data_IF_682047779405
#
_entry.id   IF_682047779405
#
_cell.length_a   1.000
_cell.length_b   1.000
_cell.length_c   1.000
_cell.angle_alpha   90.00
_cell.angle_beta   90.00
_cell.angle_gamma   90.00
#
_symmetry.space_group_name_H-M   'P 1'
#
loop_
_entity.id
_entity.type
_entity.pdbx_description
1 polymer ?
#
# COMPACT_ATOMS: atom_id res chain seq x y z
N UNK A 1 -9.04 -4.49 -20.94
CA UNK A 1 -7.47 -4.86 -20.25
C UNK A 1 -6.24 -5.36 -21.02
N UNK A 2 -5.37 -5.04 -20.98
CA UNK A 2 -4.28 -5.93 -20.67
C UNK A 2 -4.00 -7.13 -19.97
N UNK A 3 -3.42 -8.09 -20.50
CA UNK A 3 -3.40 -9.49 -20.09
C UNK A 3 -1.92 -9.32 -19.60
N UNK A 4 -1.67 -10.04 -18.23
CA UNK A 4 -0.19 -10.06 -17.58
C UNK A 4 -0.20 -11.37 -16.94
N UNK A 5 0.60 -12.48 -17.28
CA UNK A 5 0.90 -14.21 -17.13
C UNK A 5 1.67 -14.28 -16.37
N UNK A 6 1.30 -14.70 -15.10
CA UNK A 6 1.98 -15.01 -13.83
C UNK A 6 1.77 -16.17 -13.47
N UNK A 7 2.84 -17.30 -13.04
CA UNK A 7 2.65 -18.46 -12.52
C UNK A 7 3.04 -18.22 -11.06
N UNK A 8 1.97 -18.67 -9.90
CA UNK A 8 1.56 -18.84 -8.82
C UNK A 8 1.80 -20.29 -8.22
N UNK A 9 1.92 -20.86 -7.40
CA UNK A 9 1.49 -22.00 -5.74
C UNK A 9 0.23 -22.05 -6.19
N UNK A 10 -0.29 -22.96 -6.44
CA UNK A 10 -1.59 -23.25 -6.10
C UNK A 10 -2.33 -23.17 -4.85
N UNK A 11 -1.49 -24.19 -4.04
CA UNK A 11 -1.86 -23.96 -2.46
C UNK A 11 -2.28 -22.54 -1.99
N UNK A 12 -0.64 -21.78 -2.17
CA UNK A 12 -1.40 -20.24 -2.05
C UNK A 12 -2.34 -19.74 -2.37
N UNK A 13 -2.40 -19.55 -3.60
CA UNK A 13 -4.01 -19.41 -4.10
C UNK A 13 -4.83 -19.67 -3.58
N UNK A 14 -4.87 -20.88 -3.03
CA UNK A 14 -6.43 -21.52 -2.50
C UNK A 14 -6.57 -21.09 -0.92
N UNK A 15 -5.43 -20.88 -0.27
CA UNK A 15 -5.24 -20.01 0.99
C UNK A 15 -6.22 -19.14 0.78
N UNK A 16 -5.75 -18.01 -0.17
CA UNK A 16 -6.03 -16.84 0.10
C UNK A 16 -7.64 -16.79 -0.36
N UNK A 17 -8.28 -17.96 -1.45
CA UNK A 17 -9.75 -17.84 -1.59
C UNK A 17 -10.49 -18.19 -0.52
N UNK A 18 -10.15 -19.34 0.04
CA UNK A 18 -10.59 -19.84 1.37
C UNK A 18 -10.81 -18.29 2.61
N UNK A 19 -9.56 -17.55 2.71
CA UNK A 19 -9.45 -16.67 3.54
C UNK A 19 -10.07 -15.36 3.22
N UNK A 20 -10.64 -15.04 2.03
CA UNK A 20 -11.52 -14.05 1.05
C UNK A 20 -12.64 -14.39 0.83
N UNK A 21 -13.07 -15.72 0.82
CA UNK A 21 -14.27 -16.58 0.50
C UNK A 21 -14.19 -16.24 -0.62
N UNK A 22 -13.45 -16.47 -1.79
CA UNK A 22 -13.98 -16.24 -3.26
C UNK A 22 -13.67 -17.96 -4.27
N UNK A 23 -14.46 -17.70 -5.16
CA UNK A 23 -14.13 -19.32 -5.78
C UNK A 23 -13.58 -19.19 -6.83
N UNK A 24 -12.70 -17.87 -6.77
CA UNK A 24 -11.74 -17.62 -8.36
C UNK A 24 -10.34 -17.28 -7.96
N UNK A 25 -9.35 -18.32 -8.70
CA UNK A 25 -8.15 -17.77 -8.00
C UNK A 25 -7.54 -16.45 -9.24
N UNK A 26 -8.10 -15.54 -9.63
CA UNK A 26 -8.58 -14.22 -10.26
C UNK A 26 -8.92 -13.66 -9.60
N UNK A 27 -9.85 -13.40 -8.87
CA UNK A 27 -10.45 -13.01 -7.94
C UNK A 27 -9.77 -12.73 -6.83
N UNK A 28 -9.09 -13.85 -6.09
CA UNK A 28 -7.96 -14.01 -5.01
C UNK A 28 -6.93 -13.27 -5.24
N UNK A 29 -6.15 -13.35 -6.51
CA UNK A 29 -5.08 -12.18 -7.14
C UNK A 29 -5.99 -10.79 -6.77
N UNK A 30 -6.97 -10.51 -7.55
CA UNK A 30 -6.97 -9.09 -7.92
C UNK A 30 -7.33 -8.28 -6.85
N UNK A 31 -7.82 -9.09 -5.08
CA UNK A 31 -8.22 -8.57 -3.95
C UNK A 31 -7.08 -8.70 -3.30
N UNK A 32 -5.78 -9.43 -3.31
CA UNK A 32 -4.38 -9.48 -2.77
C UNK A 32 -4.16 -8.14 -3.59
N UNK A 33 -3.54 -7.82 -4.89
CA UNK A 33 -3.26 -6.57 -5.61
C UNK A 33 -3.56 -4.98 -4.96
N UNK A 34 -4.80 -5.20 -4.69
CA UNK A 34 -5.79 -4.31 -4.36
C UNK A 34 -5.27 -3.52 -3.28
N UNK A 35 -5.68 -4.29 -2.52
CA UNK A 35 -5.11 -4.40 -0.96
C UNK A 35 -3.86 -4.23 -0.75
N UNK A 36 -2.51 -4.41 -1.53
CA UNK A 36 -1.31 -4.18 -1.13
C UNK A 36 -1.32 -2.75 -1.67
N UNK A 37 -1.73 -2.52 -3.01
CA UNK A 37 -1.98 -0.96 -3.35
C UNK A 37 -2.62 0.05 -2.38
N UNK A 38 -3.49 -0.05 -1.79
CA UNK A 38 -4.35 0.35 -0.63
C UNK A 38 -3.14 0.39 0.66
N UNK A 39 -2.39 -0.43 1.10
CA UNK A 39 -1.46 -0.48 1.87
C UNK A 39 -0.60 0.29 1.48
N UNK A 40 -0.24 0.42 0.45
CA UNK A 40 1.01 0.98 0.15
C UNK A 40 0.39 2.93 0.56
N UNK A 41 -0.59 3.07 -0.54
CA UNK A 41 -0.67 4.31 -0.28
C UNK A 41 -1.31 5.08 1.30
N UNK A 42 -1.51 4.04 2.27
CA UNK A 42 -1.91 4.16 3.16
C UNK A 42 -0.78 4.63 4.11
N UNK A 43 0.25 3.85 4.07
CA UNK A 43 1.80 3.69 4.47
C UNK A 43 2.39 5.33 3.61
N UNK A 44 2.17 5.45 2.51
CA UNK A 44 2.72 6.87 1.66
C UNK A 44 1.82 8.03 2.60
N UNK A 45 0.60 7.87 2.92
CA UNK A 45 -0.36 8.86 3.39
C UNK A 45 0.39 9.27 4.46
N UNK A 46 0.91 8.23 5.70
CA UNK A 46 1.32 8.66 7.06
C UNK A 46 2.42 8.77 7.11
N UNK A 47 3.30 8.60 6.20
CA UNK A 47 4.82 8.91 5.78
C UNK A 47 4.77 10.25 5.36
N UNK A 48 3.84 10.82 4.28
CA UNK A 48 3.46 12.24 4.02
C UNK A 48 3.20 13.44 5.00
N UNK A 49 2.28 12.99 5.89
CA UNK A 49 1.68 13.54 6.89
C UNK A 49 2.94 13.61 7.60
N UNK A 50 3.75 12.62 8.44
CA UNK A 50 5.23 13.13 9.04
C UNK A 50 6.11 13.71 8.30
N UNK A 51 6.17 14.14 6.90
CA UNK A 51 7.19 15.02 6.50
C UNK A 51 6.61 16.09 6.62
N UNK A 52 5.54 16.08 6.32
CA UNK A 52 4.63 17.26 6.42
C UNK A 52 4.25 18.37 7.84
N UNK A 53 4.27 17.43 8.82
CA UNK A 53 3.99 17.64 9.91
C UNK A 53 5.31 18.41 11.26
N UNK A 54 6.94 17.36 10.33
CA UNK A 54 8.14 17.66 10.65
C UNK A 54 8.66 19.23 9.85
N UNK A 55 8.12 19.67 8.46
CA UNK A 55 8.11 20.97 8.00
C UNK A 55 7.38 21.92 8.36
N UNK A 56 6.89 21.81 9.00
CA UNK A 56 5.65 22.74 10.02
C UNK A 56 6.47 22.89 11.48
N UNK A 57 6.63 22.33 11.95
CA UNK A 57 7.54 21.72 12.98
C UNK A 57 9.15 22.75 12.93
N UNK A 58 9.62 23.16 11.71
CA UNK A 58 11.34 23.52 11.82
C UNK A 58 10.91 25.24 12.20
N UNK A 59 11.28 25.20 13.17
CA UNK A 59 11.38 26.66 13.74
C UNK A 59 11.90 27.47 13.02
N UNK A 60 11.41 28.49 11.98
CA UNK A 60 12.20 29.63 11.50
C UNK A 60 13.91 30.36 11.83
N UNK A 61 14.62 30.12 11.69
CA UNK A 61 15.91 30.54 11.91
C UNK A 61 15.24 31.77 12.29
N UNK A 62 15.24 32.30 13.84
CA UNK A 62 15.24 33.94 14.53
C UNK A 62 16.74 34.54 13.73
N UNK A 63 16.24 35.26 12.91
CA UNK A 63 17.90 36.32 12.82
C UNK A 63 18.08 37.07 13.78
N UNK A 64 19.20 36.04 14.49
CA UNK A 64 19.59 37.33 15.23
C UNK A 64 20.37 38.47 14.99
N UNK A 65 19.30 39.31 14.82
CA UNK A 65 20.69 40.62 14.82
C UNK A 65 20.68 41.08 16.33
N UNK A 66 21.63 41.76 16.08
CA UNK A 66 22.58 42.41 17.24
C UNK A 66 24.02 41.99 18.17
#
# INVERSE_FOLDING_TARGET
MAKVSVSLDAELVVEVMVLAGVGSPQDAVELVVRDYIARGHRTEALVAEREESVRDVEPKPQAQQG
#
